data_IF_493536834612
#
_entry.id   IF_493536834612
#
_cell.length_a   1.000
_cell.length_b   1.000
_cell.length_c   1.000
_cell.angle_alpha   90.00
_cell.angle_beta   90.00
_cell.angle_gamma   90.00
#
_symmetry.space_group_name_H-M   'P 1'
#
loop_
_entity.id
_entity.type
_entity.pdbx_description
1 polymer ?
#
# COMPACT_ATOMS: atom_id res chain seq x y z
N UNK A 1 -21.83 7.04 22.29
CA UNK A 1 -21.34 7.84 20.93
C UNK A 1 -21.07 7.27 19.65
N UNK A 2 -22.11 7.34 18.96
CA UNK A 2 -22.11 6.92 17.58
C UNK A 2 -21.03 6.80 16.79
N UNK A 3 -19.94 6.15 16.30
CA UNK A 3 -19.07 5.38 15.94
C UNK A 3 -19.12 6.02 14.22
N UNK A 4 -18.17 7.27 14.63
CA UNK A 4 -18.08 7.97 13.12
C UNK A 4 -17.23 7.13 11.96
N UNK A 5 -18.73 7.38 10.82
CA UNK A 5 -18.20 6.35 9.86
C UNK A 5 -16.51 6.69 8.76
N UNK A 6 -16.17 5.44 8.68
CA UNK A 6 -14.55 5.67 8.43
C UNK A 6 -14.62 6.50 7.06
N UNK A 7 -13.84 7.78 6.73
CA UNK A 7 -13.63 8.45 5.64
C UNK A 7 -12.25 7.41 4.99
N UNK A 8 -12.02 6.96 3.97
CA UNK A 8 -10.89 6.28 2.99
C UNK A 8 -11.07 7.24 2.06
N UNK A 9 -9.56 7.72 1.78
CA UNK A 9 -8.84 8.00 0.53
C UNK A 9 -8.35 6.90 -0.38
N UNK A 10 -8.97 6.10 -1.66
CA UNK A 10 -8.11 5.24 -2.06
C UNK A 10 -7.35 5.95 -3.58
N UNK A 11 -6.08 5.44 -3.31
CA UNK A 11 -5.25 6.32 -3.99
C UNK A 11 -4.15 5.60 -4.76
N UNK A 12 -4.30 5.95 -6.07
CA UNK A 12 -3.47 5.02 -7.63
C UNK A 12 -2.58 5.68 -8.00
N UNK A 13 -1.52 5.47 -7.67
CA UNK A 13 -0.91 5.73 -9.18
C UNK A 13 -0.93 5.21 -10.53
N UNK A 14 -0.85 5.93 -11.41
CA UNK A 14 -1.50 5.00 -13.48
C UNK A 14 -0.13 5.99 -14.10
N UNK A 15 0.58 5.25 -14.14
CA UNK A 15 1.41 5.63 -15.13
C UNK A 15 1.04 5.43 -16.28
N UNK A 16 0.97 6.51 -17.33
CA UNK A 16 0.25 6.58 -18.84
C UNK A 16 -1.07 6.96 -18.46
N UNK A 17 -2.25 7.31 -17.26
CA UNK A 17 -3.42 7.09 -17.11
C UNK A 17 -4.04 5.52 -17.66
N UNK A 18 -3.16 4.44 -16.96
CA UNK A 18 -3.93 3.11 -17.74
C UNK A 18 -3.91 2.18 -15.90
N UNK A 19 -4.69 1.63 -16.14
CA UNK A 19 -5.24 0.31 -15.55
C UNK A 19 -5.93 -0.83 -15.73
N UNK A 20 -6.00 -2.21 -15.48
CA UNK A 20 -5.93 -3.38 -15.64
C UNK A 20 -7.28 -3.62 -15.49
N UNK A 21 -8.22 -4.25 -16.62
CA UNK A 21 -9.42 -4.45 -16.27
C UNK A 21 -9.80 -5.25 -14.52
N UNK A 22 -8.91 -5.86 -14.19
CA UNK A 22 -8.78 -6.60 -12.89
C UNK A 22 -9.13 -5.79 -11.77
N UNK A 23 -7.99 -4.62 -11.56
CA UNK A 23 -8.35 -3.25 -10.98
C UNK A 23 -9.62 -2.90 -11.07
N UNK A 24 -9.86 -2.60 -12.15
CA UNK A 24 -11.36 -2.09 -12.69
C UNK A 24 -12.44 -2.27 -11.53
N UNK A 25 -12.64 -3.42 -12.14
CA UNK A 25 -13.74 -4.25 -11.29
C UNK A 25 -13.75 -4.96 -10.06
N UNK A 26 -12.38 -4.82 -9.53
CA UNK A 26 -12.19 -4.85 -7.83
C UNK A 26 -12.66 -3.43 -7.62
N UNK A 27 -11.95 -2.64 -7.90
CA UNK A 27 -12.14 -1.52 -7.62
C UNK A 27 -13.89 -1.18 -7.24
N UNK A 28 -14.66 -1.29 -8.41
CA UNK A 28 -16.24 -1.12 -8.06
C UNK A 28 -17.19 -1.99 -7.16
N UNK A 29 -16.56 -3.32 -7.43
CA UNK A 29 -16.77 -4.17 -6.06
C UNK A 29 -16.32 -3.45 -4.57
N UNK A 30 -15.62 -3.27 -4.37
CA UNK A 30 -14.97 -2.62 -2.75
C UNK A 30 -15.49 -0.96 -3.12
N UNK A 31 -16.04 -0.31 -3.64
CA UNK A 31 -16.70 0.81 -3.55
C UNK A 31 -18.23 0.40 -3.43
N UNK A 32 -19.03 -0.66 -3.86
CA UNK A 32 -19.98 -0.57 -3.38
C UNK A 32 -20.60 -1.68 -1.59
N UNK A 33 -19.59 -2.13 -1.48
CA UNK A 33 -18.82 -2.67 -0.58
C UNK A 33 -18.95 -1.68 0.80
N UNK A 34 -17.94 -0.49 0.46
CA UNK A 34 -17.64 0.51 1.33
C UNK A 34 -18.85 1.25 1.53
N UNK A 35 -19.86 1.42 0.45
CA UNK A 35 -20.74 2.22 0.43
C UNK A 35 -21.89 1.33 1.34
N UNK A 36 -22.45 0.45 1.50
CA UNK A 36 -23.47 -0.21 2.07
C UNK A 36 -22.96 -0.54 3.29
N UNK A 37 -21.79 -0.27 3.54
CA UNK A 37 -20.71 -0.02 4.94
C UNK A 37 -21.15 1.47 5.34
N UNK A 38 -21.47 2.07 5.08
CA UNK A 38 -21.52 3.91 4.97
C UNK A 38 -19.96 4.45 5.16
N UNK A 39 -19.25 3.94 4.57
CA UNK A 39 -17.44 4.28 4.41
C UNK A 39 -17.90 5.44 3.67
N UNK A 40 -17.58 6.84 3.86
CA UNK A 40 -17.30 8.04 2.99
C UNK A 40 -15.58 7.66 2.49
N UNK A 41 -15.90 7.61 1.09
CA UNK A 41 -14.94 7.18 -0.12
C UNK A 41 -14.65 8.08 -1.08
N UNK A 42 -12.89 8.56 -0.93
CA UNK A 42 -12.33 9.31 -2.13
C UNK A 42 -11.65 8.43 -2.75
N UNK A 43 -11.90 8.47 -4.15
CA UNK A 43 -10.97 8.07 -5.29
C UNK A 43 -9.93 8.98 -5.55
N UNK A 44 -8.50 9.22 -5.61
CA UNK A 44 -7.69 9.92 -6.63
C UNK A 44 -6.59 8.92 -7.17
N UNK A 45 -6.44 9.48 -8.58
CA UNK A 45 -5.46 8.59 -9.48
C UNK A 45 -4.55 9.99 -9.76
N UNK A 46 -3.18 9.59 -9.94
CA UNK A 46 -2.26 10.62 -10.57
C UNK A 46 -1.76 9.79 -11.68
N UNK A 47 -2.27 10.16 -12.53
CA UNK A 47 -1.62 9.88 -13.95
C UNK A 47 -0.09 10.55 -14.49
N UNK A 48 0.67 10.08 -14.94
CA UNK A 48 1.68 10.21 -16.13
C UNK A 48 2.71 10.67 -15.04
N UNK A 49 2.97 10.70 -13.81
CA UNK A 49 4.16 10.11 -12.65
C UNK A 49 5.25 9.32 -12.89
N UNK A 50 6.00 9.31 -13.44
CA UNK A 50 7.16 8.37 -14.10
C UNK A 50 7.79 8.03 -12.56
N UNK A 51 7.92 8.46 -11.86
CA UNK A 51 8.54 8.61 -10.57
C UNK A 51 7.61 8.23 -9.50
N UNK A 52 7.91 6.51 -9.07
CA UNK A 52 6.65 6.07 -7.93
C UNK A 52 6.78 6.56 -6.83
N UNK A 53 8.09 6.73 -6.61
CA UNK A 53 8.66 7.84 -4.86
C UNK A 53 7.78 9.12 -4.97
N UNK A 54 7.36 10.01 -5.86
CA UNK A 54 7.25 11.60 -6.27
C UNK A 54 5.85 11.36 -5.99
N UNK A 55 5.29 10.35 -7.19
CA UNK A 55 3.58 9.76 -6.81
C UNK A 55 3.10 9.56 -5.71
N UNK A 56 3.40 8.56 -5.29
CA UNK A 56 2.92 8.70 -3.71
C UNK A 56 2.93 9.48 -2.66
N UNK A 57 4.03 10.45 -2.86
CA UNK A 57 4.41 11.23 -2.29
C UNK A 57 3.38 12.70 -2.53
N UNK A 58 3.00 12.76 -3.57
CA UNK A 58 1.90 13.58 -3.98
C UNK A 58 0.37 12.81 -3.64
N UNK A 59 0.12 11.86 -3.91
CA UNK A 59 -0.83 10.85 -3.26
C UNK A 59 -0.97 11.40 -1.83
N UNK A 60 0.11 11.03 -1.30
CA UNK A 60 0.18 11.32 0.48
C UNK A 60 -0.42 12.66 0.52
N UNK A 61 0.24 13.89 0.32
CA UNK A 61 -0.02 15.38 0.29
C UNK A 61 -1.46 15.43 0.54
N UNK A 62 -2.39 14.86 -0.95
CA UNK A 62 -3.63 15.35 -1.32
C UNK A 62 -4.42 14.53 -0.31
N UNK A 63 -3.85 13.54 0.44
CA UNK A 63 -4.78 12.96 1.76
C UNK A 63 -4.46 13.51 2.66
N UNK A 64 -3.70 14.22 2.94
CA UNK A 64 -3.50 15.06 4.13
C UNK A 64 -4.34 16.59 4.15
N UNK A 65 -4.77 17.14 3.00
CA UNK A 65 -5.05 17.95 2.41
C UNK A 65 -6.77 18.15 2.66
N UNK A 66 -7.16 16.73 2.90
CA UNK A 66 -8.59 16.03 2.63
C UNK A 66 -9.19 15.75 4.05
N UNK A 67 -10.05 15.76 4.21
CA UNK A 67 -10.60 15.15 6.10
C UNK A 67 -11.20 13.70 5.38
N UNK A 68 -10.23 12.78 5.91
CA UNK A 68 -10.19 11.30 5.17
C UNK A 68 -9.38 10.94 6.18
N UNK A 69 -9.76 9.48 7.17
CA UNK A 69 -8.76 8.75 8.33
C UNK A 69 -8.43 8.26 7.73
N UNK A 70 -8.37 7.30 6.47
CA UNK A 70 -7.20 6.25 6.10
C UNK A 70 -7.02 6.83 4.98
N UNK A 71 -5.89 6.31 4.25
CA UNK A 71 -5.13 6.29 3.12
C UNK A 71 -5.10 5.27 2.61
N UNK A 72 -5.39 4.78 1.37
CA UNK A 72 -5.14 3.25 0.96
C UNK A 72 -5.03 3.36 -0.03
N UNK A 73 -3.12 2.61 -0.48
CA UNK A 73 -2.41 2.63 -1.66
C UNK A 73 -3.26 1.57 -2.15
N UNK A 74 -3.36 1.26 -3.86
CA UNK A 74 -3.62 0.46 -4.48
C UNK A 74 -2.89 0.49 -5.72
N UNK A 75 -2.09 -0.25 -6.09
CA UNK A 75 -1.29 -0.13 -7.58
C UNK A 75 -2.30 -0.45 -8.76
N UNK A 76 -2.48 -0.03 -9.96
CA UNK A 76 -2.91 -0.02 -10.95
C UNK A 76 -3.48 -1.17 -11.39
N UNK A 77 -2.68 -2.47 -11.30
CA UNK A 77 -2.83 -3.87 -11.96
C UNK A 77 -2.65 -4.57 -10.91
N UNK A 78 -3.12 -4.28 -9.50
CA UNK A 78 -3.71 -4.88 -8.37
C UNK A 78 -5.26 -5.58 -8.35
N UNK A 79 -5.06 -7.25 -8.57
CA UNK A 79 -6.72 -7.45 -8.84
C UNK A 79 -7.17 -7.94 -7.13
N UNK A 80 -8.49 -8.06 -6.32
CA UNK A 80 -8.37 -8.00 -4.91
C UNK A 80 -9.65 -8.23 -5.27
N UNK A 81 -10.32 -9.12 -3.57
CA UNK A 81 -11.79 -8.93 -3.39
C UNK A 81 -12.53 -7.82 -3.07
N UNK A 82 -13.56 -7.58 -3.36
CA UNK A 82 -14.28 -6.72 -2.73
C UNK A 82 -14.48 -6.34 -1.01
N UNK A 83 -14.10 -7.48 -1.08
CA UNK A 83 -14.21 -7.15 1.04
C UNK A 83 -12.87 -7.14 1.43
N UNK A 84 -11.65 -7.04 0.56
CA UNK A 84 -10.58 -6.70 1.09
C UNK A 84 -10.05 -5.53 1.84
N UNK A 85 -10.52 -4.10 1.57
CA UNK A 85 -10.67 -3.01 2.74
C UNK A 85 -11.21 -3.11 3.56
N UNK A 86 -12.34 -3.56 3.52
CA UNK A 86 -12.89 -3.82 4.62
C UNK A 86 -12.37 -4.95 6.25
N UNK A 87 -11.44 -6.05 5.73
CA UNK A 87 -10.85 -6.61 6.33
C UNK A 87 -9.87 -6.06 6.64
N UNK A 88 -9.04 -5.41 6.21
CA UNK A 88 -7.54 -4.49 6.37
C UNK A 88 -8.09 -3.17 7.47
N UNK A 89 -9.59 -2.68 7.55
CA UNK A 89 -10.41 -1.33 8.54
C UNK A 89 -10.66 -2.10 9.79
N UNK A 90 -10.87 -3.57 9.49
CA UNK A 90 -11.10 -4.81 11.14
C UNK A 90 -10.02 -5.13 11.63
N UNK A 91 -8.71 -5.03 11.37
CA UNK A 91 -7.68 -5.36 11.44
C UNK A 91 -7.02 -4.05 12.97
N UNK A 92 -7.53 -3.33 12.55
CA UNK A 92 -7.34 -1.84 13.31
C UNK A 92 -5.81 -1.42 13.53
N UNK A 93 -4.93 -1.92 12.66
CA UNK A 93 -3.56 -1.07 12.88
C UNK A 93 -3.41 -0.02 12.19
N UNK A 94 -2.31 0.91 12.77
CA UNK A 94 -1.58 1.64 12.11
C UNK A 94 -1.23 2.00 10.47
N UNK A 95 -0.92 0.75 10.06
CA UNK A 95 -0.20 0.32 8.86
C UNK A 95 -0.02 -1.20 8.43
N UNK A 96 -1.32 -1.23 7.42
CA UNK A 96 -1.39 -2.48 7.25
C UNK A 96 -1.71 -3.07 6.03
N UNK A 97 -0.87 -3.87 5.33
CA UNK A 97 -0.78 -4.67 3.85
C UNK A 97 -1.54 -5.71 3.56
N UNK A 98 -2.73 -5.98 2.58
CA UNK A 98 -2.77 -7.32 1.61
C UNK A 98 -1.21 -7.39 0.84
N UNK A 99 -1.38 -9.13 1.34
CA UNK A 99 -0.60 -9.55 0.57
C UNK A 99 -0.74 -10.15 -0.98
N UNK A 100 -0.02 -9.70 -1.73
CA UNK A 100 -0.03 -9.91 -3.20
C UNK A 100 1.42 -10.70 -3.84
N UNK A 101 1.31 -11.48 -4.87
CA UNK A 101 2.10 -12.05 -5.33
C UNK A 101 3.01 -10.94 -6.47
N UNK A 102 4.36 -11.37 -5.98
CA UNK A 102 5.09 -10.61 -7.22
C UNK A 102 5.14 -11.07 -8.47
N UNK A 103 5.07 -10.24 -10.03
CA UNK A 103 4.93 -10.75 -11.28
C UNK A 103 6.21 -11.61 -11.83
N UNK A 104 6.05 -12.71 -10.96
CA UNK A 104 7.48 -13.47 -10.77
C UNK A 104 6.89 -14.89 -10.84
N UNK A 105 7.42 -16.21 -11.34
CA UNK A 105 7.43 -17.55 -10.93
C UNK A 105 8.13 -18.21 -9.93
N UNK A 106 8.06 -18.72 -8.78
CA UNK A 106 9.17 -19.18 -8.11
C UNK A 106 9.58 -20.71 -8.56
N UNK A 107 10.15 -20.64 -9.52
CA UNK A 107 10.61 -22.08 -10.31
C UNK A 107 11.13 -22.74 -9.14
N UNK A 108 12.09 -22.58 -8.46
CA UNK A 108 12.90 -23.38 -7.29
C UNK A 108 11.97 -23.90 -6.60
N UNK A 109 10.65 -23.56 -5.98
CA UNK A 109 9.57 -23.52 -5.53
C UNK A 109 8.77 -24.78 -6.02
N UNK A 110 8.50 -24.84 -7.15
CA UNK A 110 7.68 -25.38 -8.06
C UNK A 110 8.60 -27.04 -8.67
N UNK A 111 9.96 -26.95 -8.58
CA UNK A 111 10.91 -27.82 -8.79
C UNK A 111 10.71 -28.66 -7.85
N UNK A 112 11.01 -27.90 -6.18
CA UNK A 112 10.74 -28.52 -5.02
C UNK A 112 9.60 -29.46 -4.63
N UNK A 113 8.45 -28.69 -5.19
CA UNK A 113 6.92 -29.31 -4.92
C UNK A 113 7.09 -30.81 -6.13
N UNK A 114 7.90 -30.20 -7.20
CA UNK A 114 7.65 -31.69 -8.18
C UNK A 114 8.18 -33.02 -7.66
N UNK A 115 9.25 -32.72 -6.94
CA UNK A 115 10.12 -33.41 -6.87
C UNK A 115 9.75 -33.79 -5.29
N UNK A 116 8.80 -33.57 -4.52
CA UNK A 116 8.25 -33.98 -3.46
C UNK A 116 6.85 -34.54 -3.75
N UNK A 117 6.57 -34.53 -4.93
CA UNK A 117 5.33 -35.64 -5.30
C UNK A 117 3.90 -34.84 -5.68
N UNK A 118 4.05 -33.42 -5.22
CA UNK A 118 3.05 -32.85 -4.88
C UNK A 118 2.01 -32.61 -6.14
N UNK A 119 0.55 -32.53 -6.48
CA UNK A 119 -0.02 -32.63 -7.75
C UNK A 119 -0.34 -31.22 -7.83
N UNK A 120 -1.00 -30.13 -6.98
CA UNK A 120 -0.57 -28.74 -7.68
C UNK A 120 0.27 -28.21 -7.80
N UNK A 121 1.29 -27.64 -8.57
CA UNK A 121 1.95 -27.00 -8.75
C UNK A 121 1.99 -25.53 -8.60
N UNK A 122 0.53 -25.22 -9.34
CA UNK A 122 0.35 -23.39 -8.76
C UNK A 122 0.03 -23.02 -8.04
N UNK A 123 -0.25 -23.86 -6.80
CA UNK A 123 0.05 -23.28 -4.94
C UNK A 123 1.37 -23.02 -5.38
N UNK A 124 2.78 -23.56 -5.83
CA UNK A 124 4.14 -22.90 -5.32
C UNK A 124 4.75 -22.23 -5.73
N UNK A 125 3.81 -21.52 -7.02
CA UNK A 125 4.51 -20.59 -8.11
C UNK A 125 4.79 -19.29 -8.05
N UNK A 126 3.93 -19.30 -6.99
CA UNK A 126 3.77 -17.79 -5.94
C UNK A 126 5.32 -17.42 -5.25
N UNK A 127 5.29 -15.89 -5.84
CA UNK A 127 6.33 -14.98 -4.31
C UNK A 127 5.59 -14.06 -3.99
N UNK A 128 5.67 -13.74 -2.79
CA UNK A 128 5.05 -12.30 -2.21
C UNK A 128 6.07 -11.54 -1.99
N UNK A 129 5.16 -10.57 -1.76
CA UNK A 129 6.14 -8.68 -1.81
C UNK A 129 5.67 -8.39 -0.35
N UNK A 130 6.75 -9.04 0.39
CA UNK A 130 6.77 -8.92 2.13
C UNK A 130 8.00 -9.86 3.08
N UNK A 131 8.43 -8.76 3.90
CA UNK A 131 9.29 -9.49 4.50
C UNK A 131 8.98 -9.88 6.24
N UNK A 132 8.85 -11.31 6.21
CA UNK A 132 8.43 -11.28 7.53
C UNK A 132 9.65 -11.14 8.70
N UNK A 133 9.01 -10.99 10.41
CA UNK A 133 9.68 -10.85 11.47
C UNK A 133 9.72 -12.06 11.89
N UNK A 134 11.23 -12.08 12.74
CA UNK A 134 11.46 -13.63 13.49
C UNK A 134 10.63 -14.80 13.12
N UNK A 135 10.79 -15.45 11.76
CA UNK A 135 10.24 -15.85 11.44
C UNK A 135 11.26 -17.12 11.21
N UNK A 136 11.50 -17.83 12.32
CA UNK A 136 12.48 -19.35 12.34
C UNK A 136 11.85 -20.62 11.69
N UNK A 137 12.20 -20.38 10.16
CA UNK A 137 11.22 -21.72 9.41
C UNK A 137 10.17 -20.80 8.65
N UNK A 138 9.58 -22.12 8.08
CA UNK A 138 8.78 -21.82 7.02
C UNK A 138 7.11 -21.46 7.84
N UNK A 139 6.97 -20.88 9.27
CA UNK A 139 5.81 -20.47 9.87
C UNK A 139 6.01 -18.91 10.45
N UNK A 140 5.10 -17.99 10.21
CA UNK A 140 4.42 -17.20 10.72
C UNK A 140 3.61 -17.55 12.26
N UNK A 141 3.90 -16.31 13.41
CA UNK A 141 2.63 -16.40 13.95
C UNK A 141 1.57 -15.10 13.73
N UNK A 142 0.15 -16.07 13.68
CA UNK A 142 -0.90 -14.94 12.89
C UNK A 142 -1.52 -14.61 14.41
N UNK A 143 -1.44 -13.29 14.76
CA UNK A 143 -2.32 -12.63 15.98
C UNK A 143 -3.70 -13.41 15.55
N UNK A 144 -4.37 -12.72 16.91
CA UNK A 144 -5.93 -12.91 16.50
C UNK A 144 -6.78 -12.25 15.64
N UNK A 145 -6.49 -11.64 14.74
CA UNK A 145 -7.27 -10.41 14.16
C UNK A 145 -6.70 -11.52 12.35
N UNK A 146 -5.74 -12.41 12.58
CA UNK A 146 -5.90 -12.78 11.36
C UNK A 146 -4.64 -12.32 10.78
N UNK A 147 -3.52 -11.48 11.57
CA UNK A 147 -2.68 -10.72 10.57
C UNK A 147 -1.47 -11.24 11.43
N UNK A 148 -0.30 -11.31 10.20
CA UNK A 148 0.78 -11.26 10.95
C UNK A 148 1.89 -10.20 10.92
N UNK A 149 2.69 -9.98 11.90
CA UNK A 149 3.66 -8.94 11.63
C UNK A 149 4.80 -8.78 10.89
N UNK A 150 5.12 -7.89 9.94
CA UNK A 150 6.43 -7.84 9.06
C UNK A 150 7.10 -7.00 9.32
N UNK A 151 8.27 -6.84 8.57
CA UNK A 151 9.33 -5.95 8.89
C UNK A 151 9.17 -4.68 6.89
N UNK A 152 8.58 -5.49 6.17
CA UNK A 152 8.85 -4.47 5.15
C UNK A 152 7.51 -5.76 4.25
N UNK A 153 6.60 -4.58 3.91
CA UNK A 153 5.01 -5.19 3.27
C UNK A 153 5.13 -3.76 1.66
N UNK A 154 4.38 -4.31 0.74
CA UNK A 154 4.52 -3.69 -0.58
C UNK A 154 2.94 -2.60 -0.37
N UNK A 155 3.47 -1.40 -0.89
CA UNK A 155 2.14 -0.43 -1.08
C UNK A 155 1.74 -0.76 -2.15
N UNK A 156 1.45 -1.50 -2.74
CA UNK A 156 0.72 -2.09 -3.62
C UNK A 156 -0.80 -2.16 -3.89
N UNK A 157 -0.94 -2.44 -2.20
CA UNK A 157 -2.50 -2.32 -1.53
C UNK A 157 -1.80 -2.49 0.07
N UNK A 158 -1.96 -1.34 0.75
CA UNK A 158 -1.74 -0.96 1.98
C UNK A 158 -2.91 0.29 2.81
N UNK A 159 -3.23 -0.02 3.35
CA UNK A 159 -3.91 0.76 4.38
C UNK A 159 -3.09 1.93 4.94
N UNK A 160 -3.15 3.05 5.62
CA UNK A 160 -2.40 3.72 6.16
C UNK A 160 -3.61 4.52 7.37
N UNK A 161 -3.09 4.58 8.27
CA UNK A 161 -3.87 5.53 9.65
C UNK A 161 -3.41 7.02 8.96
N UNK A 162 -4.49 7.79 9.10
CA UNK A 162 -3.58 9.76 9.09
C UNK A 162 -2.72 10.17 10.57
N UNK A 163 -2.74 9.31 11.70
CA UNK A 163 -2.20 9.41 12.27
C UNK A 163 -0.99 8.95 11.97
N UNK A 164 -0.53 8.16 11.03
CA UNK A 164 1.01 7.55 10.98
C UNK A 164 2.13 8.81 10.12
N UNK A 165 1.09 9.65 9.43
CA UNK A 165 1.86 10.88 8.49
C UNK A 165 1.76 11.89 8.94
N UNK A 166 0.59 12.09 10.00
CA UNK A 166 0.70 13.48 10.44
C UNK A 166 1.99 13.32 11.71
N UNK A 167 2.39 12.14 12.75
CA UNK A 167 3.60 11.95 13.10
C UNK A 167 4.78 11.37 12.41
N UNK A 168 4.78 11.47 11.38
CA UNK A 168 6.00 11.09 10.10
C UNK A 168 6.91 12.49 9.80
N UNK A 169 5.40 13.61 9.51
CA UNK A 169 5.74 15.12 8.81
C UNK A 169 6.84 15.86 9.11
N UNK A 170 7.04 15.39 10.20
CA UNK A 170 8.23 16.34 11.19
C UNK A 170 9.54 15.68 11.41
N UNK A 171 8.87 14.57 10.65
CA UNK A 171 10.68 13.32 10.74
C UNK A 171 11.14 13.40 9.15
N UNK A 172 10.49 13.67 8.15
CA UNK A 172 11.11 13.68 6.91
C UNK A 172 11.47 14.92 5.90
N UNK A 173 12.26 15.27 5.31
CA UNK A 173 12.62 16.24 4.63
C UNK A 173 11.10 16.34 3.42
N UNK A 174 11.24 17.79 3.30
CA UNK A 174 9.78 18.12 2.01
C UNK A 174 10.56 19.01 0.75
N UNK A 175 10.26 18.89 -0.17
CA UNK A 175 10.40 19.64 -1.41
C UNK A 175 9.26 20.18 -1.96
N UNK A 176 9.59 21.23 -3.00
CA UNK A 176 8.85 22.05 -3.72
C UNK A 176 8.34 21.14 -4.92
N UNK A 177 7.09 20.92 -5.59
CA UNK A 177 7.36 20.07 -6.33
C UNK A 177 7.25 21.36 -7.71
N UNK A 178 7.92 21.93 -8.49
CA UNK A 178 8.15 22.71 -9.93
C UNK A 178 6.89 22.94 -10.54
N UNK A 179 6.38 21.73 -11.35
CA UNK A 179 4.74 21.73 -11.43
C UNK A 179 4.00 20.71 -11.25
N UNK A 180 3.20 20.91 -10.87
CA UNK A 180 1.61 19.72 -10.32
C UNK A 180 0.87 20.28 -10.95
N UNK A 181 0.14 19.34 -11.73
CA UNK A 181 -1.05 20.02 -12.23
C UNK A 181 -1.94 18.98 -11.82
N UNK A 182 -2.64 19.83 -10.83
CA UNK A 182 -3.96 19.32 -9.99
C UNK A 182 -5.17 18.39 -10.47
N UNK A 183 -5.29 17.00 -10.26
CA UNK A 183 -6.26 16.34 -11.29
C UNK A 183 -7.61 16.92 -11.47
N UNK A 184 -8.52 17.13 -10.07
CA UNK A 184 -9.60 17.86 -9.97
C UNK A 184 -9.41 19.04 -10.48
N UNK A 185 -8.78 20.10 -10.70
CA UNK A 185 -9.16 21.26 -11.11
C UNK A 185 -8.47 21.89 -12.85
N UNK A 186 -7.57 20.45 -12.81
CA UNK A 186 -6.86 20.76 -14.29
C UNK A 186 -5.45 22.02 -13.67
N UNK A 187 -5.54 22.89 -12.44
CA UNK A 187 -4.78 23.89 -12.53
C UNK A 187 -3.20 23.16 -12.33
N UNK A 188 -2.03 24.33 -12.57
CA UNK A 188 -0.77 23.97 -12.20
C UNK A 188 -0.42 24.74 -11.26
N UNK A 189 -0.19 23.86 -9.82
CA UNK A 189 0.48 24.54 -8.51
C UNK A 189 2.11 24.03 -8.25
N UNK A 190 2.39 24.54 -6.67
CA UNK A 190 4.13 24.41 -6.87
C UNK A 190 3.88 24.15 -5.12
N UNK A 191 3.01 23.00 -4.80
CA UNK A 191 3.06 22.70 -3.49
C UNK A 191 4.49 22.28 -2.76
N UNK A 192 4.64 22.40 -1.80
CA UNK A 192 5.28 21.57 -0.93
C UNK A 192 4.60 20.14 -0.13
N UNK A 193 5.91 19.45 -0.14
CA UNK A 193 5.32 17.83 -0.29
C UNK A 193 6.13 17.61 0.83
N UNK A 194 5.93 16.54 1.56
CA UNK A 194 6.73 15.84 2.33
C UNK A 194 6.75 14.15 2.03
N UNK A 195 8.61 14.20 2.14
CA UNK A 195 8.86 13.11 1.39
C UNK A 195 8.85 11.93 2.41
N UNK A 196 7.71 11.09 2.35
CA UNK A 196 7.12 9.63 2.95
C UNK A 196 8.20 8.51 2.69
N UNK A 197 7.95 8.86 1.09
CA UNK A 197 8.24 8.08 0.19
C UNK A 197 9.72 8.31 -0.36
N UNK A 198 10.65 7.17 -0.61
CA UNK A 198 12.00 7.33 -1.25
C UNK A 198 12.51 5.99 -1.31
N UNK A 199 13.66 6.21 -1.42
CA UNK A 199 15.06 4.99 -1.89
C UNK A 199 16.07 5.22 -0.60
N UNK A 200 16.48 4.27 -0.17
CA UNK A 200 17.37 4.58 0.91
C UNK A 200 18.57 3.33 0.94
N UNK A 201 19.41 2.91 1.27
CA UNK A 201 20.40 2.71 1.76
C UNK A 201 20.12 1.96 3.06
N UNK A 202 19.84 0.52 3.76
CA UNK A 202 19.86 0.49 4.62
C UNK A 202 21.61 0.39 5.12
N UNK A 203 21.59 -0.13 6.77
CA UNK A 203 22.84 -0.24 7.67
C UNK A 203 23.71 -1.72 6.95
N UNK A 204 22.97 -2.34 6.08
CA UNK A 204 23.79 -3.45 5.36
C UNK A 204 24.34 -2.90 3.89
N UNK A 205 24.03 -2.26 3.54
CA UNK A 205 24.12 -1.68 2.42
C UNK A 205 23.39 -2.49 1.29
N UNK A 206 22.00 -2.58 1.75
CA UNK A 206 20.88 -2.87 0.51
C UNK A 206 20.48 -1.95 0.60
N UNK A 207 19.93 -1.63 -0.69
CA UNK A 207 19.11 -0.19 -1.66
C UNK A 207 17.50 -1.31 -0.89
N UNK A 208 16.72 -0.21 -0.18
CA UNK A 208 15.46 -0.28 -0.31
C UNK A 208 14.69 0.27 -0.99
N UNK A 209 13.76 0.12 -1.44
CA UNK A 209 12.69 0.44 -2.20
C UNK A 209 11.64 1.30 -1.74
N UNK A 210 10.94 2.19 -2.04
CA UNK A 210 10.16 3.34 -1.39
C UNK A 210 9.12 2.77 -0.31
N UNK A 211 8.68 1.38 -0.68
CA UNK A 211 7.57 0.55 0.49
C UNK A 211 8.36 0.18 1.42
N UNK A 212 9.64 -0.02 1.42
CA UNK A 212 10.04 -0.99 2.33
C UNK A 212 11.06 0.48 3.12
N UNK A 213 11.49 1.73 2.57
CA UNK A 213 11.92 2.95 2.69
C UNK A 213 10.75 3.32 4.08
N UNK A 214 9.11 3.44 3.67
CA UNK A 214 8.58 4.00 4.71
C UNK A 214 8.44 2.42 5.65
N UNK A 215 8.49 1.92 5.72
CA UNK A 215 7.89 0.48 6.74
C UNK A 215 9.42 0.73 7.47
N UNK A 216 10.60 0.94 7.10
CA UNK A 216 11.92 1.42 8.23
C UNK A 216 11.46 2.69 8.89
N UNK A 217 10.69 3.65 7.95
CA UNK A 217 10.81 5.50 8.85
C UNK A 217 9.58 5.04 9.52
N UNK A 218 8.44 4.02 9.58
CA UNK A 218 7.33 3.74 10.47
C UNK A 218 7.97 3.54 12.12
N UNK A 219 8.99 1.98 11.23
CA UNK A 219 9.10 1.22 12.64
C UNK A 219 10.12 1.96 13.70
N UNK A 220 10.87 2.99 12.70
CA UNK A 220 11.72 3.66 13.86
C UNK A 220 11.43 4.96 14.35
N UNK A 221 10.04 5.25 13.86
CA UNK A 221 9.35 6.08 14.91
C UNK A 221 8.39 5.19 16.18
N UNK A 222 8.92 4.47 16.10
CA UNK A 222 7.69 3.28 17.26
C UNK A 222 6.20 2.56 16.30
N UNK A 223 6.85 2.41 15.04
CA UNK A 223 5.48 1.85 14.46
C UNK A 223 5.45 0.28 14.03
N UNK A 224 4.19 -0.12 14.17
CA UNK A 224 4.58 -2.07 13.73
C UNK A 224 3.73 -2.03 12.41
#
# INVERSE_FOLDING_TARGET
MGAKNPKIMIATPMYGGMCTGGYALSLLGAWQTLTSLKCETYIATLMNESLITRGRNDLARMFLERDADYLMFIDADITFPKDAIPALLLADKDVVCGVYSKKEIAWDSVSRAAQAGKSNLAEYSGSFVLNMMGAQGDHAEVDESGVIEVRHGGTGFMLIKRSVLEKLKDHVPTYRRTSFRNPETGDYTHPVVHQFFDTSIDDTGALLSEDYHFCELWRKHGGQ
#
